data_IF_693459672204
#
_entry.id   IF_693459672204
#
_cell.length_a   1.000
_cell.length_b   1.000
_cell.length_c   1.000
_cell.angle_alpha   90.00
_cell.angle_beta   90.00
_cell.angle_gamma   90.00
#
_symmetry.space_group_name_H-M   'P 1'
#
loop_
_entity.id
_entity.type
_entity.pdbx_description
1 polymer ?
#
# COMPACT_ATOMS: atom_id res chain seq x y z
N UNK A 1 -24.90 15.99 19.77
CA UNK A 1 -23.76 14.95 18.69
C UNK A 1 -22.76 15.34 18.44
N UNK A 2 -21.69 14.52 18.14
CA UNK A 2 -20.45 14.94 17.80
C UNK A 2 -20.26 15.53 16.09
N UNK A 3 -19.27 16.54 16.06
CA UNK A 3 -19.35 17.39 15.13
C UNK A 3 -18.67 16.25 13.96
N UNK A 4 -20.01 16.71 12.89
CA UNK A 4 -19.66 16.16 11.37
C UNK A 4 -18.83 16.53 10.66
N UNK A 5 -17.31 15.72 10.77
CA UNK A 5 -16.08 16.22 9.65
C UNK A 5 -16.07 15.88 8.36
N UNK A 6 -15.67 16.90 7.67
CA UNK A 6 -15.47 16.46 6.23
C UNK A 6 -13.63 15.82 6.20
N UNK A 7 -13.22 14.29 6.11
CA UNK A 7 -12.14 14.10 5.88
C UNK A 7 -11.76 13.37 4.78
N UNK A 8 -10.88 14.42 4.08
CA UNK A 8 -10.00 13.59 2.79
C UNK A 8 -9.48 13.11 3.08
N UNK A 9 -9.16 11.28 2.42
CA UNK A 9 -8.23 10.54 1.91
C UNK A 9 -7.91 10.38 0.96
N UNK A 10 -6.20 10.25 1.02
CA UNK A 10 -4.98 10.51 -0.26
C UNK A 10 -4.25 9.44 -0.27
N UNK A 11 -4.73 7.69 -0.34
CA UNK A 11 -3.70 6.82 -0.76
C UNK A 11 -3.12 7.04 -1.99
N UNK A 12 -1.78 6.43 -1.94
CA UNK A 12 -1.03 5.93 -3.38
C UNK A 12 -2.12 5.11 -4.04
N UNK A 13 -1.95 4.88 -5.54
CA UNK A 13 -2.59 4.46 -6.03
C UNK A 13 -2.54 3.12 -6.40
N UNK A 14 -2.52 2.18 -5.54
CA UNK A 14 -2.57 0.99 -5.51
C UNK A 14 -3.65 0.03 -4.40
N UNK A 15 -3.91 -1.23 -4.76
CA UNK A 15 -5.32 -1.96 -3.96
C UNK A 15 -5.05 -1.92 -2.61
N UNK A 16 -3.93 -2.16 -2.34
CA UNK A 16 -3.68 -2.64 -1.05
C UNK A 16 -3.56 -1.18 -0.12
N UNK A 17 -3.42 -0.23 -0.37
CA UNK A 17 -3.41 1.15 0.13
C UNK A 17 -4.43 1.57 0.07
N UNK A 18 -5.22 1.54 -0.95
CA UNK A 18 -6.73 2.27 -1.11
C UNK A 18 -7.65 1.26 -0.37
N UNK A 19 -7.71 -0.24 -0.35
CA UNK A 19 -8.33 -0.88 0.58
C UNK A 19 -8.05 -0.78 2.34
N UNK A 20 -6.88 -0.40 2.49
CA UNK A 20 -6.37 0.21 3.94
C UNK A 20 -7.44 1.75 4.07
N UNK A 21 -7.37 2.40 3.50
CA UNK A 21 -8.27 3.66 3.38
C UNK A 21 -9.28 3.40 3.58
N UNK A 22 -10.20 2.54 3.12
CA UNK A 22 -11.39 1.83 3.04
C UNK A 22 -11.98 2.09 4.26
N UNK A 23 -11.05 0.70 4.63
CA UNK A 23 -11.28 -0.21 5.99
C UNK A 23 -11.58 1.17 7.13
N UNK A 24 -10.49 1.96 7.15
CA UNK A 24 -10.89 3.39 8.19
C UNK A 24 -11.98 4.12 7.76
N UNK A 25 -12.14 4.68 6.16
CA UNK A 25 -12.93 5.64 6.14
C UNK A 25 -14.80 5.19 6.45
N UNK A 26 -14.99 3.26 5.95
CA UNK A 26 -16.14 3.01 6.63
C UNK A 26 -16.27 3.45 7.87
N UNK A 27 -15.45 2.89 9.19
CA UNK A 27 -16.00 3.13 10.47
C UNK A 27 -15.95 4.81 10.76
N UNK A 28 -15.32 5.38 9.59
CA UNK A 28 -15.60 7.49 9.95
C UNK A 28 -16.89 7.40 9.74
N UNK A 29 -17.05 6.85 8.52
CA UNK A 29 -18.63 6.90 7.96
C UNK A 29 -19.69 6.99 8.30
N UNK A 30 -19.93 5.70 9.20
CA UNK A 30 -20.63 4.99 10.09
C UNK A 30 -20.76 6.13 11.21
N UNK A 31 -20.16 6.23 11.51
CA UNK A 31 -19.93 7.52 12.77
C UNK A 31 -20.68 9.08 12.49
N UNK A 32 -21.20 9.39 10.96
CA UNK A 32 -21.69 10.24 10.40
C UNK A 32 -20.52 11.30 9.68
N UNK A 33 -19.27 10.97 9.54
CA UNK A 33 -18.71 11.78 9.03
C UNK A 33 -18.21 12.10 7.29
N UNK A 34 -18.55 13.12 6.37
CA UNK A 34 -18.89 12.86 5.36
C UNK A 34 -17.05 12.47 5.06
N UNK A 35 -17.18 11.75 4.10
CA UNK A 35 -15.81 11.02 3.50
C UNK A 35 -15.47 11.40 1.92
N UNK A 36 -13.78 12.02 1.74
CA UNK A 36 -14.66 12.56 0.31
C UNK A 36 -12.52 11.11 0.36
N UNK A 37 -12.36 10.80 -1.15
CA UNK A 37 -11.16 10.43 -1.94
C UNK A 37 -10.60 10.80 -3.00
N UNK A 38 -9.37 10.94 -2.72
CA UNK A 38 -8.68 11.71 -3.95
C UNK A 38 -7.67 10.58 -3.88
N UNK A 39 -8.28 10.13 -5.56
CA UNK A 39 -7.36 8.92 -5.95
C UNK A 39 -7.38 8.74 -7.41
N UNK A 40 -6.49 8.14 -7.67
CA UNK A 40 -6.24 7.68 -9.52
C UNK A 40 -7.74 7.70 -10.31
N UNK A 41 -7.14 7.71 -11.43
CA UNK A 41 -8.41 7.28 -12.30
C UNK A 41 -8.67 6.14 -12.45
N UNK A 42 -7.56 5.20 -12.19
CA UNK A 42 -7.85 3.99 -12.26
C UNK A 42 -9.01 3.37 -11.21
N UNK A 43 -9.42 4.14 -10.06
CA UNK A 43 -10.27 3.77 -9.14
C UNK A 43 -11.62 4.43 -9.37
N UNK A 44 -11.58 5.24 -10.81
CA UNK A 44 -12.93 5.51 -11.03
C UNK A 44 -14.41 5.33 -10.74
N UNK A 45 -15.35 5.59 -9.74
CA UNK A 45 -16.59 4.22 -9.87
C UNK A 45 -16.10 3.66 -8.81
N UNK A 46 -15.10 3.02 -8.15
CA UNK A 46 -15.03 1.83 -7.43
C UNK A 46 -15.02 1.71 -6.18
N UNK A 47 -15.34 3.30 -5.74
CA UNK A 47 -15.21 3.87 -4.19
C UNK A 47 -16.82 4.39 -3.83
N UNK A 48 -17.49 4.70 -4.99
CA UNK A 48 -19.15 5.43 -4.81
C UNK A 48 -20.03 4.64 -4.18
N UNK A 49 -19.90 2.98 -3.92
CA UNK A 49 -20.66 1.71 -3.83
C UNK A 49 -20.63 1.97 -2.16
N UNK A 50 -19.67 2.41 -1.86
CA UNK A 50 -19.29 2.59 -0.12
C UNK A 50 -19.96 3.88 0.42
N UNK A 51 -20.37 4.51 -0.27
CA UNK A 51 -20.84 5.95 0.30
C UNK A 51 -19.95 7.18 0.35
N UNK A 52 -18.45 7.02 -0.54
CA UNK A 52 -17.82 8.04 -0.47
C UNK A 52 -18.01 9.30 -1.78
N UNK A 53 -17.38 9.81 -1.54
CA UNK A 53 -17.01 10.98 -2.67
C UNK A 53 -15.46 10.93 -3.68
N UNK A 54 -15.84 10.93 -4.40
CA UNK A 54 -14.17 10.37 -5.48
C UNK A 54 -14.05 11.70 -5.85
N UNK A 55 -12.76 11.85 -5.85
CA UNK A 55 -12.32 13.25 -6.88
C UNK A 55 -10.97 12.53 -7.48
N UNK A 56 -10.75 12.31 -8.84
CA UNK A 56 -9.80 11.37 -9.83
C UNK A 56 -8.86 12.23 -9.77
N UNK A 57 -8.03 12.07 -9.52
CA UNK A 57 -6.49 12.41 -10.10
C UNK A 57 -6.00 11.71 -11.67
N UNK A 58 -5.88 12.99 -12.36
CA UNK A 58 -6.00 12.03 -13.81
C UNK A 58 -4.23 12.78 -14.26
N UNK A 59 -3.24 11.65 -14.35
CA UNK A 59 -2.00 12.10 -15.09
C UNK A 59 -2.02 12.05 -16.45
N UNK A 60 -0.92 12.87 -16.82
CA UNK A 60 -1.01 13.30 -18.32
C UNK A 60 0.01 12.27 -18.72
N UNK A 61 0.59 10.90 -18.36
CA UNK A 61 0.97 9.90 -18.87
C UNK A 61 1.10 8.69 -19.21
N UNK A 62 -0.02 8.32 -18.27
CA UNK A 62 -0.80 6.82 -18.46
C UNK A 62 -2.24 6.66 -19.28
N UNK A 63 -2.51 7.16 -20.32
CA UNK A 63 -3.38 6.66 -21.01
C UNK A 63 -3.57 5.13 -21.22
N UNK A 64 -3.86 4.52 -20.37
CA UNK A 64 -3.63 2.73 -21.01
C UNK A 64 -4.63 2.08 -20.11
N UNK A 65 -5.73 1.46 -20.70
CA UNK A 65 -6.55 0.65 -19.63
C UNK A 65 -6.29 -0.75 -18.59
N UNK A 66 -4.68 -0.85 -18.91
CA UNK A 66 -3.58 -1.94 -18.41
C UNK A 66 -2.27 -1.31 -17.83
N UNK A 67 -2.32 -0.10 -17.22
CA UNK A 67 -1.31 -0.06 -16.33
C UNK A 67 -0.82 -0.74 -15.26
N UNK A 68 -2.01 -1.52 -14.84
CA UNK A 68 -1.41 -3.39 -13.53
C UNK A 68 -1.65 -4.37 -14.22
N UNK A 69 -1.58 -4.73 -15.35
CA UNK A 69 -0.76 -5.47 -16.29
C UNK A 69 0.03 -5.27 -16.80
N UNK A 70 0.96 -4.00 -17.19
CA UNK A 70 2.21 -3.35 -17.44
C UNK A 70 3.03 -3.49 -16.33
N UNK A 71 2.23 -3.18 -14.65
CA UNK A 71 3.45 -3.48 -13.98
C UNK A 71 3.47 -4.43 -13.69
N UNK A 72 2.61 -5.30 -13.17
CA UNK A 72 2.81 -6.94 -13.40
C UNK A 72 4.08 -7.63 -14.01
N UNK A 73 3.38 -7.68 -15.51
CA UNK A 73 4.85 -8.07 -16.35
C UNK A 73 6.09 -7.49 -15.87
N UNK A 74 5.95 -5.85 -15.96
CA UNK A 74 7.64 -5.58 -15.48
C UNK A 74 7.81 -6.11 -14.33
N UNK A 75 7.12 -6.45 -13.38
CA UNK A 75 7.82 -6.95 -11.87
C UNK A 75 8.24 -8.64 -12.05
N UNK A 76 7.35 -9.45 -12.94
CA UNK A 76 7.62 -10.78 -13.26
C UNK A 76 9.39 -11.18 -14.42
N UNK A 77 8.79 -9.84 -15.20
CA UNK A 77 10.02 -9.85 -16.41
C UNK A 77 11.59 -9.38 -15.25
N UNK A 78 11.52 -8.61 -14.52
CA UNK A 78 12.32 -8.26 -14.01
C UNK A 78 13.51 -8.91 -13.16
N UNK A 79 12.73 -10.41 -12.95
CA UNK A 79 13.57 -11.34 -12.15
C UNK A 79 13.68 -11.54 -10.73
N UNK A 80 12.99 -10.12 -9.96
CA UNK A 80 12.90 -9.96 -8.72
C UNK A 80 12.11 -10.73 -7.65
N UNK A 81 11.16 -11.51 -8.35
CA UNK A 81 10.36 -12.74 -7.86
C UNK A 81 11.13 -13.96 -7.43
N UNK A 82 12.56 -14.25 -8.30
CA UNK A 82 13.55 -15.31 -8.79
C UNK A 82 14.12 -15.43 -6.87
N UNK A 83 14.29 -16.40 -6.61
CA UNK A 83 15.52 -17.24 -5.63
C UNK A 83 16.32 -16.72 -5.20
N UNK A 84 16.61 -15.49 -5.68
CA UNK A 84 18.19 -14.60 -5.51
C UNK A 84 18.36 -13.49 -3.81
N UNK A 85 19.31 -13.85 -3.22
CA UNK A 85 19.31 -13.11 -2.49
C UNK A 85 18.87 -11.48 -2.03
N UNK A 86 18.58 -11.30 -0.84
CA UNK A 86 18.08 -10.02 -0.65
C UNK A 86 18.73 -8.78 -1.21
N UNK A 87 19.85 -8.70 -1.27
CA UNK A 87 20.77 -7.74 -1.80
C UNK A 87 20.67 -7.48 -3.05
N UNK A 88 20.50 -8.71 -3.97
CA UNK A 88 20.74 -8.50 -5.13
C UNK A 88 18.97 -8.43 -6.01
N UNK A 89 18.40 -8.55 -4.75
CA UNK A 89 16.98 -8.22 -4.91
C UNK A 89 16.96 -6.42 -5.04
N UNK A 90 17.27 -6.02 -3.97
CA UNK A 90 17.77 -4.65 -3.98
C UNK A 90 18.11 -3.36 -4.98
N UNK A 91 19.30 -4.52 -5.24
CA UNK A 91 20.02 -4.05 -6.59
C UNK A 91 19.34 -4.04 -8.08
N UNK A 92 17.93 -5.24 -8.19
CA UNK A 92 17.09 -4.84 -9.37
C UNK A 92 16.10 -4.24 -8.66
N UNK A 93 15.63 -3.82 -8.12
CA UNK A 93 15.08 -2.75 -7.62
C UNK A 93 15.52 -1.36 -7.41
N UNK A 94 16.38 -0.83 -7.61
CA UNK A 94 17.23 0.19 -7.91
C UNK A 94 17.23 0.48 -9.28
N UNK A 95 17.29 -0.32 -10.15
CA UNK A 95 17.12 -0.46 -11.67
C UNK A 95 16.19 0.11 -12.17
N UNK A 96 15.21 0.03 -11.40
CA UNK A 96 13.57 0.68 -11.72
C UNK A 96 13.26 1.39 -11.53
N UNK A 97 13.84 2.35 -10.39
CA UNK A 97 13.51 4.33 -10.43
C UNK A 97 12.30 4.15 -9.73
N UNK A 98 11.77 3.16 -9.09
CA UNK A 98 9.97 3.52 -9.30
C UNK A 98 9.88 4.35 -8.09
N UNK A 99 10.78 4.26 -7.10
CA UNK A 99 10.29 5.60 -5.93
C UNK A 99 10.76 7.82 -6.76
N UNK A 100 11.42 7.70 -7.73
CA UNK A 100 11.89 8.96 -8.75
C UNK A 100 10.07 9.04 -9.47
N UNK A 101 9.76 7.69 -9.96
CA UNK A 101 8.51 7.82 -11.06
C UNK A 101 7.61 8.00 -9.45
N UNK A 102 6.90 7.53 -8.43
CA UNK A 102 6.10 8.10 -7.33
C UNK A 102 6.54 9.45 -7.04
N UNK A 103 7.81 9.95 -7.16
CA UNK A 103 7.65 11.47 -6.30
C UNK A 103 7.72 12.42 -7.74
N UNK A 104 7.76 12.01 -9.44
CA UNK A 104 7.58 12.90 -10.30
C UNK A 104 6.00 12.81 -10.79
N UNK A 105 4.74 11.72 -10.08
CA UNK A 105 3.61 11.77 -9.78
C UNK A 105 2.89 12.45 -9.30
N UNK A 106 3.58 12.50 -7.62
CA UNK A 106 2.61 13.33 -7.23
C UNK A 106 3.63 15.16 -7.40
N UNK A 107 4.36 15.16 -7.92
CA UNK A 107 4.42 16.54 -8.43
C UNK A 107 3.54 17.01 -9.36
N UNK A 108 3.39 16.02 -10.12
CA UNK A 108 2.24 16.64 -11.83
C UNK A 108 1.33 16.42 -10.89
N UNK A 109 1.17 15.61 -9.81
CA UNK A 109 -0.46 15.70 -9.30
C UNK A 109 -1.14 16.54 -8.56
N UNK A 110 0.15 17.21 -7.36
CA UNK A 110 0.06 18.53 -6.52
C UNK A 110 -1.66 19.62 -7.44
N UNK A 111 -1.11 20.11 -8.24
CA UNK A 111 -2.21 21.17 -8.49
C UNK A 111 -4.25 20.48 -8.26
N UNK A 112 -3.72 19.58 -8.99
CA UNK A 112 -5.29 18.45 -8.49
C UNK A 112 -5.46 18.80 -7.29
N UNK A 113 -4.36 18.18 -6.47
CA UNK A 113 -4.45 18.19 -5.15
C UNK A 113 -4.53 19.23 -4.37
N UNK A 114 -4.70 20.23 -3.78
CA UNK A 114 -4.74 21.47 -4.15
C UNK A 114 -5.88 21.97 -4.42
N UNK A 115 -6.09 21.73 -5.57
CA UNK A 115 -8.23 22.08 -5.65
C UNK A 115 -9.28 21.34 -4.91
N UNK A 116 -8.91 20.30 -4.94
CA UNK A 116 -9.67 19.22 -4.37
C UNK A 116 -9.60 19.85 -2.41
N UNK A 117 -8.51 19.77 -2.08
CA UNK A 117 -8.75 20.76 -0.78
C UNK A 117 -9.50 22.04 -0.83
N UNK A 118 -8.96 22.95 -1.72
CA UNK A 118 -9.97 23.91 -1.83
C UNK A 118 -11.67 23.81 -2.05
N UNK A 119 -11.63 22.52 -2.77
CA UNK A 119 -13.09 22.48 -3.17
C UNK A 119 -14.18 21.82 -2.26
N UNK A 120 -13.30 20.68 -1.20
CA UNK A 120 -13.80 20.44 -0.20
C UNK A 120 -13.59 20.63 0.89
N UNK A 121 -12.46 21.62 1.34
CA UNK A 121 -12.15 22.27 2.52
C UNK A 121 -12.24 21.16 3.97
N UNK A 122 -11.85 20.33 4.10
CA UNK A 122 -11.31 19.31 5.01
C UNK A 122 -11.00 19.76 6.67
N UNK A 123 -11.70 19.18 7.67
CA UNK A 123 -11.33 19.54 9.04
C UNK A 123 -10.26 18.26 9.12
N UNK A 124 -9.55 17.20 8.47
CA UNK A 124 -8.32 16.62 8.75
C UNK A 124 -8.11 15.49 7.41
N UNK A 125 -6.68 15.52 6.77
CA UNK A 125 -6.61 15.26 5.93
C UNK A 125 -5.79 13.79 6.44
N UNK A 126 -5.93 12.33 5.75
CA UNK A 126 -5.37 11.29 5.63
C UNK A 126 -4.65 10.78 4.54
N UNK A 127 -3.42 10.59 4.81
CA UNK A 127 -2.49 10.23 3.79
C UNK A 127 -1.60 8.88 3.95
N UNK A 128 -2.04 7.98 3.10
CA UNK A 128 -1.62 6.69 2.87
C UNK A 128 -0.31 6.90 1.81
N UNK A 129 1.31 7.37 2.07
CA UNK A 129 2.01 7.27 0.10
C UNK A 129 3.12 7.80 1.50
N UNK A 130 3.80 6.78 0.10
CA UNK A 130 5.23 6.35 0.58
C UNK A 130 6.17 8.62 0.37
N UNK A 131 5.49 9.08 -0.45
CA UNK A 131 6.39 10.67 0.03
C UNK A 131 5.29 11.41 0.14
N UNK A 132 4.86 12.42 1.07
CA UNK A 132 3.78 13.31 1.09
C UNK A 132 4.08 14.35 0.27
N UNK A 133 2.31 14.70 0.03
CA UNK A 133 2.19 15.96 -1.01
C UNK A 133 2.34 16.93 -0.56
N UNK A 134 2.61 17.82 -0.95
CA UNK A 134 3.07 19.46 0.09
C UNK A 134 1.92 20.32 -0.09
N UNK A 135 0.91 20.06 -0.97
CA UNK A 135 -0.41 20.35 -1.11
C UNK A 135 -1.35 20.09 -0.02
N UNK A 136 -1.16 18.52 0.35
CA UNK A 136 -2.21 17.96 1.68
C UNK A 136 -1.14 18.46 2.60
N UNK A 137 0.10 18.12 3.35
CA UNK A 137 0.57 18.75 4.71
C UNK A 137 0.56 19.96 5.06
N UNK A 138 0.59 20.74 3.94
CA UNK A 138 0.92 22.16 4.50
C UNK A 138 -0.24 22.96 3.83
N UNK A 139 -1.53 22.21 4.11
CA UNK A 139 -2.79 22.49 3.55
C UNK A 139 -3.76 23.70 4.93
N UNK A 140 -2.67 23.84 5.72
CA UNK A 140 -3.15 24.41 7.14
C UNK A 140 -3.95 23.65 7.57
N UNK A 141 -4.17 22.55 7.38
CA UNK A 141 -4.94 21.35 7.91
C UNK A 141 -4.29 20.06 9.00
N UNK A 142 -5.08 19.76 9.88
CA UNK A 142 -4.12 18.99 10.79
C UNK A 142 -4.42 17.30 9.48
N UNK A 143 -3.44 16.71 9.54
CA UNK A 143 -3.35 15.58 8.69
C UNK A 143 -2.85 14.39 9.75
N UNK A 144 -3.30 13.65 9.36
CA UNK A 144 -2.92 11.77 9.76
C UNK A 144 -2.11 10.81 8.92
N UNK A 145 -0.82 10.57 9.17
CA UNK A 145 0.12 9.73 8.44
C UNK A 145 -0.70 8.26 8.11
N UNK A 146 -0.98 7.55 7.36
CA UNK A 146 -1.07 6.31 7.51
C UNK A 146 0.11 5.08 6.70
N UNK A 147 0.27 4.35 7.64
CA UNK A 147 1.06 3.09 7.16
C UNK A 147 0.39 1.89 7.31
N UNK A 148 -0.05 1.16 5.95
CA UNK A 148 -0.91 0.47 5.66
C UNK A 148 0.02 -0.52 4.93
N UNK A 149 1.67 -0.59 4.85
CA UNK A 149 2.00 -1.81 4.93
C UNK A 149 3.05 -2.39 6.34
N UNK A 150 4.25 -2.81 6.15
CA UNK A 150 5.14 -3.43 7.50
C UNK A 150 5.50 -2.04 7.95
N UNK A 151 5.10 -2.43 9.73
CA UNK A 151 5.20 -0.90 10.22
C UNK A 151 7.15 -0.26 10.43
N UNK A 152 7.95 -1.40 9.84
CA UNK A 152 9.33 -0.88 9.92
C UNK A 152 9.78 0.96 9.01
N UNK A 153 8.78 0.74 7.73
CA UNK A 153 8.93 1.36 6.18
C UNK A 153 8.81 2.59 7.40
N UNK A 154 7.89 2.68 8.04
CA UNK A 154 7.57 4.14 9.00
C UNK A 154 8.22 4.45 10.64
N UNK A 155 8.21 3.37 10.94
CA UNK A 155 9.08 3.08 12.14
C UNK A 155 10.29 2.11 12.17
N UNK A 156 11.18 2.72 11.55
CA UNK A 156 12.50 1.83 11.29
C UNK A 156 13.56 2.24 12.74
N UNK A 157 14.25 1.25 13.35
CA UNK A 157 14.81 1.22 14.58
C UNK A 157 16.35 0.23 14.51
N UNK A 158 17.33 0.46 14.56
CA UNK A 158 18.34 -0.54 14.59
C UNK A 158 18.31 -1.38 14.89
N UNK A 159 17.49 -1.54 16.03
CA UNK A 159 17.16 -3.08 16.86
C UNK A 159 15.99 -4.01 16.05
N UNK A 160 15.72 -3.32 14.73
CA UNK A 160 14.70 -3.81 14.25
C UNK A 160 15.50 -4.22 12.37
N UNK A 161 15.37 -5.56 11.71
CA UNK A 161 15.40 -5.64 10.66
C UNK A 161 15.17 -4.56 9.33
N UNK A 162 16.35 -4.12 8.54
CA UNK A 162 15.94 -2.56 7.76
C UNK A 162 14.86 -3.04 7.27
N UNK A 163 13.82 -1.81 6.94
CA UNK A 163 12.99 -2.09 5.98
C UNK A 163 12.64 -2.37 5.08
N UNK A 164 11.63 -3.05 4.53
CA UNK A 164 11.90 -4.20 2.85
C UNK A 164 12.75 -5.02 2.75
N UNK A 165 13.52 -5.24 3.63
CA UNK A 165 14.74 -6.42 3.44
C UNK A 165 14.38 -7.84 3.48
N UNK A 166 13.36 -8.26 4.21
CA UNK A 166 12.93 -9.31 4.26
C UNK A 166 13.70 -10.33 5.48
N UNK A 167 14.87 -9.91 6.16
CA UNK A 167 15.31 -10.36 6.66
C UNK A 167 15.13 -10.59 8.41
N UNK A 168 16.03 -11.82 9.22
CA UNK A 168 15.44 -12.22 10.17
C UNK A 168 15.64 -11.45 11.83
N UNK A 169 15.08 -11.03 12.34
CA UNK A 169 14.97 -10.13 13.77
C UNK A 169 16.42 -10.98 14.74
N UNK A 170 16.84 -12.22 14.45
CA UNK A 170 17.88 -12.89 14.62
C UNK A 170 19.35 -13.19 13.65
N UNK A 171 18.88 -11.99 12.24
CA UNK A 171 20.00 -12.62 11.64
C UNK A 171 20.99 -11.79 11.39
N UNK A 172 22.12 -11.97 10.96
CA UNK A 172 23.18 -10.87 10.66
C UNK A 172 23.11 -9.78 10.99
N UNK A 173 23.89 -8.90 12.04
CA UNK A 173 23.97 -7.36 11.63
C UNK A 173 24.95 -7.08 10.96
N UNK A 174 25.47 -7.97 10.07
CA UNK A 174 26.46 -7.21 8.98
C UNK A 174 25.98 -7.31 7.83
N UNK A 175 24.75 -7.74 7.51
CA UNK A 175 24.23 -8.41 6.29
C UNK A 175 22.83 -7.04 6.16
N UNK A 176 22.59 -6.85 7.69
CA UNK A 176 21.78 -5.62 7.99
C UNK A 176 22.17 -4.05 7.26
N UNK A 177 23.34 -3.97 7.86
CA UNK A 177 24.34 -2.45 7.88
C UNK A 177 24.36 -2.74 6.11
N UNK A 178 24.85 -3.61 5.50
CA UNK A 178 25.05 -3.75 3.58
C UNK A 178 23.44 -3.66 3.25
N UNK A 179 22.53 -4.01 3.86
CA UNK A 179 21.25 -3.50 3.02
C UNK A 179 21.31 -2.15 3.18
N UNK A 180 21.40 -1.38 4.67
CA UNK A 180 20.65 -0.12 5.03
C UNK A 180 21.65 0.81 3.81
N UNK A 181 22.87 0.68 3.43
CA UNK A 181 23.75 1.58 2.95
C UNK A 181 23.24 1.17 1.41
N UNK A 182 22.95 0.34 0.66
CA UNK A 182 22.58 0.15 -0.76
C UNK A 182 21.39 0.53 -0.44
N UNK A 183 20.40 0.29 0.44
CA UNK A 183 18.75 1.19 0.39
C UNK A 183 18.84 2.58 0.66
N UNK A 184 19.90 2.90 1.61
CA UNK A 184 20.08 4.60 1.37
C UNK A 184 20.32 5.04 0.18
N UNK A 185 21.32 4.61 -0.79
CA UNK A 185 21.34 4.58 -1.99
C UNK A 185 20.35 4.74 -3.47
N UNK A 186 19.62 3.43 -2.96
CA UNK A 186 18.10 3.51 -4.14
C UNK A 186 17.66 4.64 -3.63
N UNK A 187 16.83 5.27 -2.44
CA UNK A 187 16.51 6.70 -2.26
C UNK A 187 17.59 7.75 -2.54
N UNK A 188 18.09 7.90 -2.55
CA UNK A 188 18.76 9.23 -2.62
C UNK A 188 18.43 9.98 -3.80
N UNK A 189 18.54 9.69 -4.77
CA UNK A 189 18.14 10.36 -6.17
C UNK A 189 16.61 10.72 -5.76
N UNK A 190 15.41 10.04 -4.89
CA UNK A 190 14.42 10.47 -5.40
C UNK A 190 14.43 11.31 -3.94
N UNK A 191 15.07 11.08 -3.29
CA UNK A 191 15.40 12.32 -1.99
C UNK A 191 15.89 13.62 -2.49
N UNK A 192 16.90 13.33 -3.01
CA UNK A 192 17.18 15.20 -3.75
C UNK A 192 16.39 15.61 -4.76
N UNK A 193 15.35 14.72 -5.57
CA UNK A 193 14.67 15.39 -6.38
C UNK A 193 13.36 16.01 -5.41
N UNK A 194 12.90 15.52 -4.57
CA UNK A 194 11.89 15.78 -3.85
C UNK A 194 12.36 16.81 -2.90
N UNK A 195 13.36 16.95 -2.44
CA UNK A 195 13.93 18.27 -1.63
C UNK A 195 14.13 19.15 -2.15
N UNK A 196 14.85 18.86 -3.43
CA UNK A 196 14.36 20.01 -4.70
C UNK A 196 13.54 20.64 -4.78
N UNK A 197 12.20 19.74 -5.02
CA UNK A 197 10.64 20.81 -5.59
C UNK A 197 10.38 21.39 -3.98
N UNK A 198 10.54 20.54 -2.83
CA UNK A 198 10.19 21.30 -1.30
C UNK A 198 11.14 22.69 -1.14
N UNK A 199 12.33 22.62 -1.96
CA UNK A 199 13.08 24.06 -1.65
C UNK A 199 12.22 25.18 -2.68
N UNK A 200 12.18 24.53 -4.17
CA UNK A 200 11.47 25.64 -5.21
C UNK A 200 9.45 25.84 -4.42
N UNK A 201 9.24 25.36 -2.86
CA UNK A 201 8.22 25.55 -2.73
C UNK A 201 8.20 26.83 -1.43
N UNK A 202 10.00 26.69 -0.61
CA UNK A 202 10.10 27.40 0.61
C UNK A 202 9.35 26.27 1.91
N UNK A 203 9.59 25.38 1.18
CA UNK A 203 9.22 23.97 2.38
C UNK A 203 10.31 23.54 3.14
N UNK A 204 10.27 23.07 4.17
CA UNK A 204 11.27 21.90 4.69
C UNK A 204 11.40 20.35 4.12
N UNK A 205 13.02 20.65 3.90
CA UNK A 205 13.77 19.21 3.26
C UNK A 205 13.34 18.02 4.05
N UNK A 206 13.83 16.99 3.44
CA UNK A 206 13.78 15.60 4.48
C UNK A 206 14.72 15.02 4.43
N UNK A 207 15.43 14.85 6.18
CA UNK A 207 16.20 14.16 6.49
C UNK A 207 16.13 12.85 6.80
N UNK A 208 16.00 11.93 5.60
CA UNK A 208 15.68 10.28 6.19
C UNK A 208 16.88 9.39 5.76
N UNK A 209 17.10 8.23 6.02
CA UNK A 209 18.26 7.52 5.20
C UNK A 209 17.75 6.38 4.58
N UNK A 210 15.83 6.33 4.95
CA UNK A 210 15.02 5.56 4.48
C UNK A 210 13.78 5.72 3.45
N UNK A 211 12.52 5.33 3.38
CA UNK A 211 11.66 5.20 3.11
C UNK A 211 11.56 6.65 3.05
N UNK A 212 11.17 7.62 2.28
CA UNK A 212 9.98 8.91 2.55
C UNK A 212 8.99 9.39 3.19
N UNK A 213 8.55 8.90 3.76
CA UNK A 213 7.73 8.63 4.63
C UNK A 213 7.35 9.24 5.52
N UNK A 214 6.97 10.44 5.37
CA UNK A 214 6.96 11.58 6.09
C UNK A 214 5.84 11.57 7.21
N UNK A 215 6.04 12.02 8.28
CA UNK A 215 5.42 11.31 9.84
C UNK A 215 4.61 12.66 9.95
N UNK A 216 3.29 12.71 10.45
CA UNK A 216 2.39 13.78 10.80
C UNK A 216 3.44 14.07 12.37
N UNK A 217 3.10 15.51 12.72
CA UNK A 217 3.17 16.32 13.76
C UNK A 217 1.74 16.21 14.67
N UNK A 218 1.24 15.73 13.83
CA UNK A 218 -0.46 15.27 14.77
C UNK A 218 -0.83 13.96 14.92
N UNK A 219 -0.98 12.71 14.28
CA UNK A 219 -1.07 11.64 14.50
C UNK A 219 -0.41 10.64 13.80
N UNK A 220 -0.10 9.54 13.94
CA UNK A 220 0.25 8.30 12.95
C UNK A 220 -0.56 7.31 13.02
N UNK A 221 -0.82 6.58 11.81
CA UNK A 221 -1.60 5.49 12.25
C UNK A 221 -0.71 4.12 11.42
N UNK A 222 -0.60 3.43 12.16
CA UNK A 222 -0.16 1.63 11.08
C UNK A 222 -1.12 0.64 11.67
N UNK A 223 -1.24 -0.20 10.44
CA UNK A 223 -1.91 -1.45 10.51
C UNK A 223 -1.32 -2.64 10.77
N UNK A 224 -1.17 -3.36 11.58
CA UNK A 224 -0.48 -4.59 11.86
C UNK A 224 -1.16 -4.98 13.70
N UNK A 225 -0.56 -6.75 13.24
CA UNK A 225 -1.59 -6.87 14.64
C UNK A 225 -0.63 -7.32 15.74
N UNK A 226 -1.06 -7.06 16.61
CA UNK A 226 -0.27 -7.00 18.44
C UNK A 226 0.74 -7.82 18.27
N UNK A 227 0.45 -8.92 17.57
CA UNK A 227 1.32 -10.81 17.83
C UNK A 227 2.18 -10.81 16.92
N UNK A 228 2.22 -9.37 15.65
CA UNK A 228 3.27 -9.74 15.13
C UNK A 228 4.43 -8.21 15.05
N UNK A 229 3.68 -6.98 15.59
CA UNK A 229 4.38 -6.01 15.82
C UNK A 229 5.70 -6.25 16.37
N UNK A 230 6.25 -5.32 16.45
CA UNK A 230 8.07 -5.03 16.99
C UNK A 230 7.70 -4.05 18.17
N UNK A 231 6.88 -3.94 18.70
CA UNK A 231 6.90 -3.20 20.10
C UNK A 231 8.01 -4.08 21.19
N UNK A 232 7.66 -4.99 21.24
CA UNK A 232 8.93 -6.24 22.25
C UNK A 232 10.51 -5.61 21.69
N UNK A 233 10.89 -4.98 20.37
CA UNK A 233 12.08 -4.86 19.95
C UNK A 233 12.06 -3.63 20.00
N UNK A 234 11.23 -2.52 19.83
CA UNK A 234 11.32 -1.04 19.33
C UNK A 234 10.35 -0.41 19.82
N UNK A 235 10.55 0.84 20.85
CA UNK A 235 9.21 1.32 21.42
C UNK A 235 8.50 2.15 20.42
N UNK A 236 6.95 2.55 20.78
CA UNK A 236 6.02 3.20 20.16
C UNK A 236 6.49 4.67 19.89
N UNK A 237 6.63 4.93 18.97
CA UNK A 237 7.29 6.33 19.38
C UNK A 237 5.70 7.35 19.73
N UNK A 238 5.92 8.67 20.27
CA UNK A 238 5.04 9.34 20.69
C UNK A 238 4.55 10.03 18.98
N UNK A 239 2.45 9.95 18.89
CA UNK A 239 1.51 10.10 18.18
C UNK A 239 1.35 9.33 17.25
N UNK A 240 1.61 7.80 18.12
CA UNK A 240 1.37 6.77 16.89
C UNK A 240 0.28 5.69 17.50
N UNK A 241 -0.23 5.54 16.63
CA UNK A 241 -1.52 4.50 17.16
C UNK A 241 -1.15 3.13 16.26
N UNK A 242 -1.20 2.17 16.69
CA UNK A 242 -1.96 0.79 15.94
C UNK A 242 -2.83 0.42 16.23
N UNK A 243 -3.29 -0.14 14.74
CA UNK A 243 -4.58 -0.77 14.25
C UNK A 243 -4.65 -1.99 14.16
N UNK A 244 -5.02 -2.96 14.58
CA UNK A 244 -4.74 -4.73 14.10
C UNK A 244 -5.00 -4.39 13.13
N UNK A 245 -5.97 -4.60 12.13
CA UNK A 245 -6.30 -4.77 11.25
C UNK A 245 -7.48 -3.56 10.03
N UNK A 246 -7.13 -3.49 9.02
CA UNK A 246 -8.14 -1.84 8.50
C UNK A 246 -8.82 -3.03 7.21
N UNK A 247 -10.08 -3.42 8.27
CA UNK A 247 -11.46 -4.21 7.76
C UNK A 247 -11.87 -3.71 7.49
N UNK A 248 -12.88 -4.02 6.17
CA UNK A 248 -14.65 -3.40 5.49
C UNK A 248 -15.47 -3.90 6.60
N UNK A 249 -16.31 -3.05 7.09
CA UNK A 249 -17.27 -3.40 7.75
C UNK A 249 -18.31 -4.50 7.16
N UNK A 250 -18.60 -3.79 5.76
CA UNK A 250 -19.79 -4.44 4.77
C UNK A 250 -19.39 -6.05 4.05
N UNK A 251 -18.47 -6.93 3.92
CA UNK A 251 -18.99 -7.98 3.09
C UNK A 251 -19.86 -8.96 3.35
N UNK A 252 -21.16 -8.97 2.81
CA UNK A 252 -22.53 -9.87 3.15
C UNK A 252 -22.92 -11.22 2.21
N UNK A 253 -21.50 -10.77 1.14
CA UNK A 253 -22.21 -12.19 0.34
C UNK A 253 -21.89 -13.21 1.10
N UNK A 254 -22.35 -14.21 1.08
CA UNK A 254 -22.08 -15.87 1.16
C UNK A 254 -21.26 -16.01 -0.16
N UNK A 255 -20.11 -16.73 0.18
CA UNK A 255 -19.66 -17.60 -0.80
C UNK A 255 -19.18 -19.20 -1.07
N UNK A 256 -19.80 -19.56 -1.49
CA UNK A 256 -20.07 -20.85 -1.32
C UNK A 256 -18.75 -21.63 -2.36
N UNK A 257 -18.09 -22.66 -1.90
CA UNK A 257 -16.62 -23.63 -2.84
C UNK A 257 -17.93 -24.41 -3.91
N UNK A 258 -17.58 -24.37 -5.00
CA UNK A 258 -18.05 -25.20 -6.35
C UNK A 258 -17.74 -26.29 -5.71
N UNK A 259 -19.31 -27.28 -5.99
CA UNK A 259 -19.09 -28.60 -5.82
C UNK A 259 -18.15 -29.40 -6.27
N UNK A 260 -18.21 -29.03 -7.96
CA UNK A 260 -17.27 -29.51 -8.78
C UNK A 260 -16.03 -29.69 -8.40
N UNK A 261 -15.50 -29.17 -7.11
CA UNK A 261 -14.05 -28.73 -6.54
C UNK A 261 -13.86 -30.51 -5.85
N UNK A 262 -15.18 -31.17 -5.68
CA UNK A 262 -14.88 -32.56 -5.37
C UNK A 262 -14.29 -33.50 -5.53
N UNK A 263 -14.41 -33.35 -7.36
CA UNK A 263 -14.70 -34.88 -7.89
C UNK A 263 -13.54 -34.96 -8.95
N UNK A 264 -12.40 -34.53 -9.27
CA UNK A 264 -11.68 -34.41 -9.55
C UNK A 264 -10.24 -35.18 -10.05
N UNK A 265 -8.94 -35.92 -10.96
CA UNK A 265 -7.94 -36.46 -10.44
C UNK A 265 -6.57 -35.82 -10.44
N UNK A 266 -5.76 -35.77 -11.14
CA UNK A 266 -4.64 -35.10 -10.78
C UNK A 266 -3.53 -34.50 -12.10
N UNK A 267 -3.64 -33.54 -12.62
CA UNK A 267 -2.25 -33.55 -13.88
C UNK A 267 -0.93 -32.51 -13.03
N UNK A 268 0.18 -32.54 -13.46
CA UNK A 268 1.48 -32.50 -12.73
C UNK A 268 1.87 -30.90 -12.52
N UNK A 269 1.59 -30.10 -11.79
CA UNK A 269 2.28 -28.90 -11.43
C UNK A 269 2.79 -29.63 -9.85
N UNK A 270 3.85 -29.02 -9.52
CA UNK A 270 4.21 -29.27 -7.99
C UNK A 270 2.94 -29.04 -6.49
N UNK A 271 2.40 -28.38 -6.84
CA UNK A 271 0.98 -28.56 -5.82
C UNK A 271 -0.16 -29.55 -6.20
N UNK A 272 0.04 -30.10 -7.49
CA UNK A 272 -0.87 -31.19 -7.96
C UNK A 272 -0.38 -32.22 -7.41
N UNK A 273 0.70 -32.96 -7.35
CA UNK A 273 1.18 -33.96 -6.23
C UNK A 273 1.06 -33.91 -5.05
N UNK A 274 0.44 -32.85 -4.26
CA UNK A 274 -0.24 -33.13 -3.30
C UNK A 274 -1.44 -33.34 -2.64
N UNK A 275 -1.70 -33.74 -1.50
CA UNK A 275 -2.72 -34.58 -1.37
C UNK A 275 -4.25 -33.86 -0.43
N UNK A 276 -3.85 -32.70 -0.83
CA UNK A 276 -4.55 -31.15 -0.41
C UNK A 276 -5.32 -30.47 -1.98
N UNK A 277 -6.42 -30.01 -1.09
CA UNK A 277 -7.25 -29.25 -2.10
C UNK A 277 -6.92 -27.70 -2.12
N UNK A 278 -6.58 -26.93 -3.42
CA UNK A 278 -6.07 -25.43 -3.11
C UNK A 278 -7.14 -24.56 -4.07
N UNK A 279 -7.52 -23.74 -3.35
CA UNK A 279 -8.19 -22.40 -3.53
C UNK A 279 -7.42 -21.47 -4.30
N UNK A 280 -7.74 -20.70 -5.46
CA UNK A 280 -6.23 -19.92 -6.16
C UNK A 280 -7.18 -18.67 -6.58
N UNK A 281 -6.63 -17.66 -5.95
CA UNK A 281 -6.93 -16.35 -6.87
C UNK A 281 -6.06 -16.29 -8.10
N UNK A 282 -6.77 -16.34 -8.91
CA UNK A 282 -5.50 -16.47 -10.22
C UNK A 282 -4.89 -14.99 -10.53
N UNK A 283 -5.79 -13.85 -10.30
CA UNK A 283 -5.15 -12.60 -10.50
C UNK A 283 -5.66 -12.29 -12.41
N UNK A 284 -5.03 -11.03 -12.61
CA UNK A 284 -4.99 -10.30 -13.91
C UNK A 284 -4.29 -11.13 -14.86
N UNK A 285 -3.85 -11.90 -14.58
CA UNK A 285 -3.17 -12.72 -15.90
C UNK A 285 -4.13 -14.25 -15.58
N UNK A 286 -4.99 -14.27 -14.82
CA UNK A 286 -5.45 -15.80 -14.47
C UNK A 286 -5.87 -16.62 -15.93
N UNK A 287 -6.18 -15.91 -17.03
CA UNK A 287 -6.78 -16.49 -18.40
C UNK A 287 -5.54 -17.07 -19.07
N UNK A 288 -4.51 -17.21 -18.37
CA UNK A 288 -3.16 -16.99 -19.23
C UNK A 288 -1.75 -18.44 -18.92
N UNK A 289 -2.89 -19.12 -18.04
CA UNK A 289 -2.76 -20.70 -17.39
C UNK A 289 -3.58 -21.48 -17.07
N UNK A 290 -3.96 -22.85 -16.37
CA UNK A 290 -4.47 -23.83 -16.25
C UNK A 290 -4.43 -24.25 -14.95
N UNK A 291 -5.07 -24.61 -14.31
CA UNK A 291 -5.40 -25.13 -12.96
C UNK A 291 -5.23 -26.68 -12.78
N UNK A 292 -4.65 -27.44 -12.02
CA UNK A 292 -4.84 -28.86 -12.56
C UNK A 292 -6.04 -29.35 -11.22
N UNK A 293 -6.16 -30.26 -11.68
CA UNK A 293 -7.79 -30.71 -11.15
C UNK A 293 -7.95 -30.76 -9.55
N UNK A 294 -7.27 -30.97 -8.51
CA UNK A 294 -6.93 -30.81 -7.30
C UNK A 294 -6.92 -29.26 -6.79
N UNK A 295 -7.22 -28.53 -7.94
CA UNK A 295 -7.23 -27.00 -7.84
C UNK A 295 -8.72 -25.79 -8.25
N UNK A 296 -8.56 -25.04 -7.58
CA UNK A 296 -10.25 -24.13 -8.04
C UNK A 296 -9.68 -22.92 -8.04
N UNK A 297 -10.25 -22.02 -9.02
CA UNK A 297 -9.63 -20.68 -8.98
C UNK A 297 -10.39 -19.85 -9.40
N UNK A 298 -10.81 -18.58 -9.43
CA UNK A 298 -11.02 -17.38 -10.43
C UNK A 298 -10.17 -16.36 -10.46
N UNK A 299 -10.20 -15.17 -11.01
CA UNK A 299 -9.46 -14.34 -11.09
C UNK A 299 -9.47 -13.19 -9.94
N UNK A 300 -11.01 -13.52 -9.64
CA UNK A 300 -10.87 -13.00 -8.03
C UNK A 300 -11.80 -13.58 -7.14
N UNK A 301 -11.38 -13.81 -5.93
CA UNK A 301 -11.92 -15.05 -5.36
C UNK A 301 -12.39 -13.92 -3.96
N UNK A 302 -13.07 -13.94 -3.10
CA UNK A 302 -13.40 -13.26 -1.97
C UNK A 302 -12.76 -13.42 -0.36
N UNK A 303 -11.43 -13.21 -0.88
CA UNK A 303 -10.78 -13.80 0.68
C UNK A 303 -11.00 -14.18 1.96
N UNK A 304 -11.63 -13.00 2.71
CA UNK A 304 -12.71 -12.96 3.74
C UNK A 304 -13.48 -13.67 3.81
N UNK A 305 -14.64 -14.25 2.69
CA UNK A 305 -15.74 -15.21 3.02
C UNK A 305 -14.80 -16.57 2.41
N UNK A 306 -13.45 -16.60 2.05
CA UNK A 306 -12.92 -18.10 1.85
C UNK A 306 -12.43 -18.57 3.14
N UNK A 307 -11.62 -17.13 3.98
CA UNK A 307 -10.66 -18.02 4.79
C UNK A 307 -11.45 -18.50 6.36
N UNK A 308 -12.65 -18.43 6.42
CA UNK A 308 -13.56 -19.40 7.33
C UNK A 308 -14.08 -20.48 7.23
N UNK A 309 -13.86 -21.10 5.85
CA UNK A 309 -14.33 -22.24 5.28
C UNK A 309 -13.08 -23.59 4.90
N UNK A 310 -11.89 -22.95 5.21
CA UNK A 310 -10.66 -24.03 5.24
C UNK A 310 -9.88 -24.57 7.00
#
# INVERSE_FOLDING_TARGET
MGKNLTILFAPVPGVGHVNACIGLAEVLLSRGHKIVFAVDQSFAGKLLPFGFIEETVTSNEMKGEKAGEYSATSILSSGVLSGVSTLKKLKIMQNLSIIEVFVDALRQNEPQMKAFVAKHNPDVIVIDNFVGSPALMYANRPWVGVCSMNPLFAIADDRTPPPGSGLSINGNRDEWKAYEEDSGQMFANAKNKYNKWMKEKGLPTVETNSALMLKSPYLNIYGFPEELDYTDLRPLPEKWLRVDAFMKIGEKQEFKIPDKFFDRDIEKTILSKSNHKFIVSKGLLGDTYELADNMWGENSVPQTKVLPLV
#
